data_IF_090756459764
#
_entry.id   IF_090756459764
#
_cell.length_a   1.000
_cell.length_b   1.000
_cell.length_c   1.000
_cell.angle_alpha   90.00
_cell.angle_beta   90.00
_cell.angle_gamma   90.00
#
_symmetry.space_group_name_H-M   'P 1'
#
loop_
_entity.id
_entity.type
_entity.pdbx_description
1 polymer ?
#
# COMPACT_ATOMS: atom_id res chain seq x y z
N UNK A 1 -6.42 36.22 -40.17
CA UNK A 1 -6.21 35.16 -41.20
C UNK A 1 -5.44 34.01 -40.89
N UNK A 2 -5.82 33.31 -40.37
CA UNK A 2 -5.30 32.02 -39.83
C UNK A 2 -4.78 31.18 -40.74
N UNK A 3 -3.46 30.49 -40.52
CA UNK A 3 -2.97 29.13 -41.25
C UNK A 3 -3.33 28.03 -40.46
N UNK A 4 -3.92 27.31 -41.60
CA UNK A 4 -4.33 26.00 -41.86
C UNK A 4 -3.82 24.87 -40.66
N UNK A 5 -3.92 23.82 -40.62
CA UNK A 5 -3.10 22.43 -40.52
C UNK A 5 -3.30 21.92 -41.61
N UNK A 6 -1.45 21.05 -41.33
CA UNK A 6 -1.25 20.68 -42.49
C UNK A 6 -2.44 19.39 -42.72
N UNK A 7 -2.22 19.02 -43.92
CA UNK A 7 -3.13 18.16 -44.39
C UNK A 7 -2.55 16.51 -44.60
N UNK A 8 -3.11 15.52 -44.25
CA UNK A 8 -2.58 14.54 -44.55
C UNK A 8 -2.06 14.23 -45.62
N UNK A 9 -1.08 13.32 -45.86
CA UNK A 9 -0.08 12.91 -46.97
C UNK A 9 -0.90 11.58 -47.18
N UNK A 10 -1.22 10.89 -47.81
CA UNK A 10 -1.22 9.53 -48.30
C UNK A 10 -0.10 8.46 -48.29
N UNK A 11 -0.36 7.35 -48.03
CA UNK A 11 0.57 6.40 -47.86
C UNK A 11 0.60 5.93 -49.33
N UNK A 12 1.61 6.43 -49.93
CA UNK A 12 2.51 5.70 -51.22
C UNK A 12 3.62 6.30 -51.04
N UNK A 13 4.76 5.00 -50.70
CA UNK A 13 6.05 5.13 -50.48
C UNK A 13 6.94 4.01 -49.71
N UNK A 14 6.59 3.01 -49.98
CA UNK A 14 6.89 1.28 -49.91
C UNK A 14 6.13 0.69 -50.81
N UNK A 15 5.95 0.48 -52.21
CA UNK A 15 5.77 -0.49 -52.82
C UNK A 15 6.74 -0.53 -54.21
N UNK A 16 7.73 -0.08 -54.23
CA UNK A 16 8.85 -0.24 -54.70
C UNK A 16 10.30 -1.26 -54.79
N UNK A 17 9.91 -2.31 -54.58
CA UNK A 17 10.72 -3.27 -54.82
C UNK A 17 10.10 -4.50 -55.58
N UNK A 18 9.24 -4.30 -56.39
CA UNK A 18 8.19 -5.93 -57.62
C UNK A 18 9.18 -5.10 -59.07
N UNK A 19 9.96 -5.06 -59.22
CA UNK A 19 10.15 -4.85 -60.65
C UNK A 19 11.65 -4.35 -60.58
N UNK A 20 12.44 -5.55 -60.99
CA UNK A 20 13.55 -5.54 -61.72
C UNK A 20 14.42 -6.99 -60.82
N UNK A 21 13.59 -8.29 -61.66
CA UNK A 21 14.57 -9.73 -61.86
C UNK A 21 13.45 -10.05 -62.58
N UNK A 22 13.41 -9.65 -63.91
CA UNK A 22 12.73 -10.24 -65.11
C UNK A 22 13.93 -10.32 -66.43
N UNK A 23 15.11 -11.00 -65.76
CA UNK A 23 15.92 -12.06 -66.81
C UNK A 23 16.84 -12.62 -65.59
N UNK A 24 17.41 -13.78 -65.90
CA UNK A 24 18.00 -14.84 -64.98
C UNK A 24 17.84 -15.47 -64.26
N UNK A 25 17.58 -16.86 -64.21
CA UNK A 25 17.32 -18.19 -63.33
C UNK A 25 16.50 -18.15 -62.59
N UNK A 26 15.80 -19.04 -62.64
CA UNK A 26 14.73 -19.52 -61.51
C UNK A 26 15.84 -19.37 -60.11
N UNK A 27 15.72 -19.14 -59.06
CA UNK A 27 16.99 -19.12 -58.13
C UNK A 27 15.86 -20.63 -57.36
N UNK A 28 17.74 -21.62 -57.45
CA UNK A 28 17.04 -23.06 -56.44
C UNK A 28 16.96 -23.03 -55.27
N UNK A 29 15.77 -23.60 -54.63
CA UNK A 29 15.33 -23.60 -53.75
C UNK A 29 15.71 -24.62 -52.43
N UNK A 30 17.09 -23.35 -52.03
CA UNK A 30 18.34 -24.06 -51.49
C UNK A 30 17.96 -23.69 -49.76
N UNK A 31 18.55 -24.81 -49.03
CA UNK A 31 17.98 -24.97 -47.29
C UNK A 31 17.92 -23.05 -46.99
N UNK A 32 18.94 -22.75 -46.99
CA UNK A 32 18.98 -21.18 -46.88
C UNK A 32 17.99 -20.05 -47.45
N UNK A 33 17.47 -20.41 -48.15
CA UNK A 33 16.34 -19.06 -48.52
C UNK A 33 14.93 -19.37 -47.80
N UNK A 34 14.93 -20.78 -47.69
CA UNK A 34 13.53 -21.47 -46.78
C UNK A 34 13.69 -20.74 -45.23
N UNK A 35 15.38 -21.09 -44.77
CA UNK A 35 15.54 -20.53 -43.41
C UNK A 35 15.51 -18.84 -43.35
N UNK A 36 15.72 -17.83 -44.62
CA UNK A 36 15.42 -16.86 -44.51
C UNK A 36 13.87 -16.34 -44.92
N UNK A 37 13.00 -16.73 -45.66
CA UNK A 37 11.88 -16.98 -45.62
C UNK A 37 10.58 -17.44 -44.09
N UNK A 38 11.40 -18.21 -43.34
CA UNK A 38 11.03 -18.32 -41.96
C UNK A 38 11.25 -16.98 -41.31
N UNK A 39 12.45 -16.69 -40.85
CA UNK A 39 12.88 -16.00 -40.37
C UNK A 39 11.70 -13.95 -40.46
N UNK A 40 11.63 -14.16 -42.31
CA UNK A 40 10.86 -12.84 -42.65
C UNK A 40 9.17 -13.27 -42.01
N UNK A 41 9.10 -14.66 -42.11
CA UNK A 41 7.32 -14.92 -41.49
C UNK A 41 7.41 -14.29 -40.01
N UNK A 42 8.28 -14.71 -38.99
CA UNK A 42 8.37 -14.40 -37.80
C UNK A 42 8.42 -13.21 -37.32
N UNK A 43 9.30 -12.28 -37.90
CA UNK A 43 9.14 -10.53 -38.14
C UNK A 43 8.62 -9.87 -38.07
N UNK A 44 7.41 -10.75 -39.38
CA UNK A 44 6.15 -9.68 -39.84
C UNK A 44 5.03 -10.58 -38.62
N UNK A 45 5.22 -11.83 -38.13
CA UNK A 45 4.35 -11.53 -36.71
C UNK A 45 4.88 -11.08 -35.47
N UNK A 46 6.21 -10.27 -35.25
CA UNK A 46 6.13 -10.07 -34.35
C UNK A 46 5.90 -8.66 -34.08
N UNK A 47 6.61 -8.11 -35.66
CA UNK A 47 5.68 -6.64 -35.98
C UNK A 47 4.02 -6.33 -35.77
N UNK A 48 3.33 -7.29 -35.79
CA UNK A 48 1.70 -7.41 -36.19
C UNK A 48 1.43 -7.14 -34.89
N UNK A 49 1.98 -7.72 -33.45
CA UNK A 49 1.55 -7.88 -32.25
C UNK A 49 2.07 -6.93 -31.59
N UNK A 50 3.54 -6.27 -31.81
CA UNK A 50 3.66 -4.90 -31.63
C UNK A 50 3.15 -3.33 -31.73
N UNK A 51 2.14 -3.79 -32.69
CA UNK A 51 1.35 -3.10 -33.13
C UNK A 51 -0.08 -2.84 -32.65
N UNK A 52 -0.35 -4.18 -32.20
CA UNK A 52 -1.75 -4.30 -31.77
C UNK A 52 -1.22 -3.92 -30.13
N UNK A 53 -0.03 -4.08 -29.25
CA UNK A 53 0.48 -3.49 -27.71
C UNK A 53 0.47 -2.03 -28.18
N UNK A 54 0.79 -1.72 -28.63
CA UNK A 54 0.76 0.14 -28.96
C UNK A 54 -0.40 0.80 -29.51
N UNK A 55 -1.68 -0.23 -30.18
CA UNK A 55 -2.95 0.59 -30.09
C UNK A 55 -3.63 0.33 -28.67
N UNK A 56 -3.20 -1.06 -28.11
CA UNK A 56 -4.11 -1.04 -26.57
C UNK A 56 -3.46 -0.39 -25.43
N UNK A 57 -1.78 0.44 -25.86
CA UNK A 57 -1.44 1.21 -25.51
C UNK A 57 -1.95 3.01 -25.34
N UNK A 58 -1.90 3.54 -26.21
CA UNK A 58 -2.69 4.71 -26.80
C UNK A 58 -4.36 4.78 -26.13
N UNK A 59 -5.31 3.50 -26.23
CA UNK A 59 -6.51 2.93 -25.62
C UNK A 59 -6.35 3.44 -24.36
N UNK A 60 -5.21 2.93 -23.39
CA UNK A 60 -4.92 3.11 -22.20
C UNK A 60 -4.77 4.14 -21.63
N UNK A 61 -3.93 5.12 -22.61
CA UNK A 61 -3.27 6.80 -22.38
C UNK A 61 -4.92 7.93 -22.41
N UNK A 62 -5.62 7.52 -23.71
CA UNK A 62 -6.93 8.24 -23.23
C UNK A 62 -7.73 7.78 -22.59
N UNK A 63 -7.60 6.65 -21.57
CA UNK A 63 -8.31 5.92 -20.43
C UNK A 63 -7.94 6.97 -19.45
N UNK A 64 -6.79 6.92 -19.11
CA UNK A 64 -5.36 7.85 -17.94
C UNK A 64 -6.10 9.40 -18.40
N UNK A 65 -6.10 9.67 -19.57
CA UNK A 65 -6.23 11.54 -19.63
C UNK A 65 -7.84 11.75 -19.18
N UNK A 66 -8.96 11.07 -19.75
CA UNK A 66 -10.41 10.90 -19.05
C UNK A 66 -10.65 10.61 -17.79
N UNK A 67 -9.80 9.65 -16.81
CA UNK A 67 -9.60 9.28 -15.27
C UNK A 67 -8.94 10.87 -14.34
N UNK A 68 -8.13 11.60 -15.59
CA UNK A 68 -7.29 13.08 -15.24
C UNK A 68 -8.30 14.37 -14.87
N UNK A 69 -9.02 14.18 -16.03
CA UNK A 69 -9.79 14.84 -16.51
C UNK A 69 -11.27 15.19 -15.23
N UNK A 70 -11.51 14.17 -14.94
CA UNK A 70 -12.24 13.60 -13.87
C UNK A 70 -11.81 13.63 -12.01
N UNK A 71 -10.60 13.97 -12.12
CA UNK A 71 -9.60 14.11 -11.07
C UNK A 71 -9.64 15.63 -10.92
N UNK A 72 -9.22 16.37 -11.99
CA UNK A 72 -9.51 18.01 -12.25
C UNK A 72 -10.64 18.56 -11.94
N UNK A 73 -12.21 18.08 -12.04
CA UNK A 73 -13.44 18.14 -12.18
C UNK A 73 -13.62 17.59 -10.71
N UNK A 74 -13.41 16.67 -10.16
CA UNK A 74 -13.41 16.56 -8.66
C UNK A 74 -12.57 17.78 -7.57
N UNK A 75 -11.36 17.62 -7.98
CA UNK A 75 -10.87 18.69 -7.16
C UNK A 75 -11.05 20.37 -7.05
N UNK A 76 -11.74 20.81 -8.48
CA UNK A 76 -12.52 21.77 -8.83
C UNK A 76 -13.79 21.71 -7.45
N UNK A 77 -14.54 20.95 -7.95
CA UNK A 77 -15.96 20.55 -7.23
C UNK A 77 -15.91 20.68 -5.60
N UNK A 78 -15.18 20.23 -4.89
CA UNK A 78 -14.20 20.05 -3.59
C UNK A 78 -13.61 21.59 -3.08
N UNK A 79 -13.28 22.19 -4.00
CA UNK A 79 -12.79 23.58 -3.74
C UNK A 79 -14.17 24.42 -3.90
N UNK A 80 -15.20 24.20 -4.86
CA UNK A 80 -16.50 24.82 -4.24
C UNK A 80 -17.25 24.78 -3.32
N UNK A 81 -17.41 23.60 -2.56
CA UNK A 81 -17.77 23.23 -1.50
C UNK A 81 -17.14 23.71 -0.21
N UNK A 82 -15.81 23.56 -0.45
CA UNK A 82 -15.35 24.27 0.63
C UNK A 82 -15.56 25.94 1.05
N UNK A 83 -15.28 26.48 -0.67
CA UNK A 83 -16.12 27.76 -0.81
C UNK A 83 -17.47 28.20 0.38
N UNK A 84 -18.74 27.14 -0.04
CA UNK A 84 -19.87 27.49 0.36
C UNK A 84 -19.86 26.72 1.65
N UNK A 85 -19.04 26.26 2.10
CA UNK A 85 -19.26 25.73 3.76
C UNK A 85 -18.13 26.90 4.79
N UNK A 86 -17.27 27.46 3.97
CA UNK A 86 -16.80 29.06 4.71
C UNK A 86 -17.60 29.94 4.84
N UNK A 87 -18.51 30.25 3.27
CA UNK A 87 -19.67 31.32 3.24
C UNK A 87 -20.63 30.96 4.28
N UNK A 88 -21.19 29.58 4.58
CA UNK A 88 -22.48 29.03 5.55
C UNK A 88 -21.77 29.22 6.92
N UNK A 89 -20.34 29.20 7.16
CA UNK A 89 -19.69 29.24 8.50
C UNK A 89 -19.56 30.45 9.09
N UNK A 90 -19.46 31.94 7.88
CA UNK A 90 -19.58 32.99 7.86
C UNK A 90 -20.94 33.99 8.34
N UNK A 91 -22.05 33.29 7.75
CA UNK A 91 -23.78 33.55 7.89
C UNK A 91 -24.47 32.93 9.27
N UNK A 92 -23.54 32.36 9.94
CA UNK A 92 -24.42 31.48 10.86
C UNK A 92 -24.89 33.01 12.24
N UNK A 93 -26.22 33.12 12.47
CA UNK A 93 -26.44 33.66 13.28
C UNK A 93 -26.36 33.29 14.57
N UNK A 94 -25.92 33.95 15.98
CA UNK A 94 -25.72 33.63 17.29
C UNK A 94 -26.91 33.30 17.52
N UNK A 95 -27.27 31.81 18.21
CA UNK A 95 -28.69 31.46 18.76
C UNK A 95 -28.79 32.23 20.19
N UNK A 96 -30.00 32.59 20.65
CA UNK A 96 -30.69 32.33 21.70
C UNK A 96 -31.81 31.00 22.01
N UNK A 97 -31.57 30.71 23.35
CA UNK A 97 -31.71 29.54 23.79
C UNK A 97 -33.45 28.92 23.09
N UNK A 98 -33.53 27.78 23.53
CA UNK A 98 -34.69 26.74 22.84
C UNK A 98 -35.55 26.99 23.76
N UNK A 99 -37.23 26.67 22.95
CA UNK A 99 -38.45 25.38 23.83
C UNK A 99 -38.17 24.39 22.96
N UNK A 100 -39.23 23.40 23.96
CA UNK A 100 -39.56 22.20 23.36
C UNK A 100 -40.55 22.39 22.25
N UNK A 101 -40.66 21.62 21.15
CA UNK A 101 -41.56 20.28 21.00
C UNK A 101 -42.04 19.65 20.12
N UNK A 102 -42.09 18.98 19.86
CA UNK A 102 -43.17 17.80 19.03
C UNK A 102 -42.66 17.40 16.87
N UNK A 103 -42.82 16.36 17.12
CA UNK A 103 -43.11 15.37 15.84
C UNK A 103 -43.33 15.91 14.49
N UNK A 104 -42.67 15.14 13.43
CA UNK A 104 -43.05 14.87 12.62
C UNK A 104 -41.94 14.42 11.10
N UNK A 105 -42.72 12.88 10.70
CA UNK A 105 -41.57 12.21 9.59
C UNK A 105 -41.88 12.96 8.54
N UNK A 106 -41.34 12.47 7.46
CA UNK A 106 -41.40 12.35 6.06
C UNK A 106 -40.54 11.37 5.49
N UNK A 107 -41.50 10.57 4.95
CA UNK A 107 -41.70 9.08 4.14
C UNK A 107 -40.32 9.32 2.87
N UNK A 108 -40.09 8.03 2.56
CA UNK A 108 -38.99 7.11 1.67
C UNK A 108 -39.50 7.51 0.18
N UNK A 109 -38.44 7.95 -0.74
CA UNK A 109 -38.34 7.46 -2.16
C UNK A 109 -37.65 6.59 -2.40
N UNK A 110 -38.19 5.89 -3.82
CA UNK A 110 -37.52 4.37 -3.76
C UNK A 110 -36.05 4.91 -4.87
N UNK A 111 -35.44 3.49 -4.31
CA UNK A 111 -34.37 3.21 -5.33
C UNK A 111 -35.19 2.20 -6.46
N UNK A 112 -33.95 3.09 -7.91
CA UNK A 112 -34.51 2.14 -8.76
C UNK A 112 -33.56 1.06 -9.06
N UNK A 113 -34.22 -0.18 -9.41
CA UNK A 113 -34.02 -1.46 -9.96
C UNK A 113 -33.14 -1.86 -11.17
N UNK A 114 -32.19 -2.35 -11.32
CA UNK A 114 -31.84 -3.02 -12.31
C UNK A 114 -31.12 -4.24 -11.68
N UNK A 115 -31.75 -5.42 -12.65
CA UNK A 115 -31.40 -7.21 -12.91
C UNK A 115 -30.65 -6.96 -13.42
N UNK A 116 -29.84 -8.49 -13.19
CA UNK A 116 -28.38 -9.53 -13.65
C UNK A 116 -28.01 -10.28 -12.78
N UNK A 117 -28.76 -11.95 -12.81
CA UNK A 117 -28.38 -13.00 -12.11
C UNK A 117 -26.69 -12.77 -12.25
N UNK A 118 -25.99 -12.98 -11.09
CA UNK A 118 -24.48 -14.22 -11.01
C UNK A 118 -24.92 -15.34 -10.09
N UNK A 119 -25.23 -16.21 -10.38
CA UNK A 119 -24.64 -18.56 -10.10
C UNK A 119 -25.18 -18.35 -8.62
N UNK A 120 -26.46 -18.22 -8.22
CA UNK A 120 -26.47 -18.60 -6.78
C UNK A 120 -25.96 -19.87 -6.04
N UNK A 121 -24.95 -19.69 -5.21
CA UNK A 121 -24.85 -20.42 -3.79
C UNK A 121 -25.78 -20.21 -2.77
N UNK A 122 -26.16 -21.89 -2.17
CA UNK A 122 -27.66 -21.36 -1.08
C UNK A 122 -26.84 -20.23 -0.26
N UNK A 123 -28.11 -19.52 -0.15
CA UNK A 123 -27.89 -18.44 0.69
C UNK A 123 -28.62 -19.28 2.20
N UNK A 124 -27.85 -19.19 3.17
CA UNK A 124 -28.41 -20.03 4.75
C UNK A 124 -28.84 -18.78 5.12
N UNK A 125 -30.04 -18.70 6.18
CA UNK A 125 -30.81 -17.26 6.03
C UNK A 125 -29.92 -16.61 6.68
N UNK A 126 -30.02 -15.44 7.14
CA UNK A 126 -29.11 -14.57 7.83
C UNK A 126 -29.42 -14.41 9.37
N UNK A 127 -29.07 -14.73 10.23
CA UNK A 127 -29.10 -13.21 11.59
C UNK A 127 -27.81 -12.12 11.55
N UNK A 128 -28.75 -11.19 10.28
CA UNK A 128 -28.66 -9.84 9.90
C UNK A 128 -29.42 -8.87 10.93
N UNK A 129 -29.68 -9.05 12.15
CA UNK A 129 -29.85 -7.95 13.03
C UNK A 129 -28.99 -7.07 12.93
N UNK A 130 -29.59 -5.38 12.59
CA UNK A 130 -28.34 -4.39 12.70
C UNK A 130 -28.00 -4.35 14.06
N UNK A 131 -26.74 -3.70 13.99
CA UNK A 131 -26.00 -4.05 15.20
C UNK A 131 -26.83 -3.08 16.40
N UNK A 132 -26.84 -3.45 17.32
CA UNK A 132 -27.54 -2.71 18.87
C UNK A 132 -26.56 -1.59 19.05
N UNK A 133 -27.24 -0.63 18.60
CA UNK A 133 -26.29 0.84 18.81
C UNK A 133 -25.92 1.48 20.46
N UNK A 134 -27.10 0.70 21.55
CA UNK A 134 -27.02 0.88 22.30
C UNK A 134 -25.59 -0.29 23.25
N UNK A 135 -25.47 -1.44 22.57
CA UNK A 135 -24.59 -1.94 22.38
C UNK A 135 -22.79 -1.44 22.33
N UNK A 136 -23.21 -1.12 20.82
CA UNK A 136 -21.91 -0.45 20.23
C UNK A 136 -21.26 0.56 21.15
N UNK A 137 -22.58 1.86 21.28
CA UNK A 137 -22.15 2.49 21.87
C UNK A 137 -21.32 2.34 23.40
N UNK A 138 -21.93 1.34 23.95
CA UNK A 138 -20.66 0.64 25.59
C UNK A 138 -19.44 0.22 25.55
N UNK A 139 -19.46 -0.25 23.73
CA UNK A 139 -18.44 -1.12 23.48
C UNK A 139 -17.39 -0.03 23.28
N UNK A 140 -17.39 1.04 22.81
CA UNK A 140 -16.81 2.49 22.43
C UNK A 140 -15.66 2.54 23.85
N UNK A 141 -15.56 2.63 24.94
CA UNK A 141 -15.35 2.17 26.10
C UNK A 141 -14.20 1.56 26.38
N UNK A 142 -14.12 0.75 25.79
CA UNK A 142 -13.03 -0.61 25.81
C UNK A 142 -12.27 -0.84 24.32
N UNK A 143 -12.25 0.37 23.63
CA UNK A 143 -11.34 0.72 22.51
C UNK A 143 -10.79 1.40 22.58
N UNK A 144 -9.23 1.92 22.29
CA UNK A 144 -8.52 3.10 22.13
C UNK A 144 -7.86 3.04 21.13
N UNK A 145 -7.26 4.33 20.98
CA UNK A 145 -6.89 4.74 19.81
C UNK A 145 -4.86 4.80 20.32
N UNK A 146 -4.16 3.96 19.50
CA UNK A 146 -2.77 4.26 19.54
C UNK A 146 -2.12 5.06 18.26
N UNK A 147 -1.12 6.17 19.03
CA UNK A 147 -0.55 6.88 18.35
C UNK A 147 0.85 6.56 18.46
N UNK A 148 1.51 6.40 17.69
CA UNK A 148 2.83 6.12 17.75
C UNK A 148 3.64 7.37 16.51
N UNK A 149 4.93 7.45 16.24
CA UNK A 149 5.87 8.88 15.72
C UNK A 149 5.89 7.60 14.09
N UNK A 150 5.59 6.65 13.89
CA UNK A 150 5.65 6.11 12.20
C UNK A 150 4.37 5.61 12.19
N UNK A 151 2.98 5.50 12.67
CA UNK A 151 2.14 4.60 12.64
C UNK A 151 1.30 4.57 13.68
N UNK A 152 -0.19 5.00 13.15
CA UNK A 152 -1.33 5.49 13.93
C UNK A 152 -2.64 3.76 13.60
N UNK A 153 -3.12 3.59 14.47
CA UNK A 153 -4.32 2.75 14.70
C UNK A 153 -5.19 2.88 15.98
N UNK A 154 -5.90 1.68 15.94
CA UNK A 154 -6.62 1.22 17.14
C UNK A 154 -6.74 0.27 17.62
N UNK A 155 -6.78 0.28 19.27
CA UNK A 155 -6.44 -1.24 19.99
C UNK A 155 -7.77 -1.74 20.82
N UNK A 156 -8.13 -2.45 21.77
CA UNK A 156 -9.08 -2.48 22.45
C UNK A 156 -8.82 -3.77 23.63
N UNK A 157 -9.58 -3.15 24.73
CA UNK A 157 -9.42 -4.48 25.54
C UNK A 157 -10.49 -4.99 25.18
N UNK A 158 -10.03 -6.62 25.73
CA UNK A 158 -10.80 -7.89 26.01
C UNK A 158 -10.38 -8.84 27.12
N UNK A 159 -11.01 -9.50 27.82
CA UNK A 159 -11.12 -10.46 28.67
C UNK A 159 -10.99 -11.79 28.44
N UNK A 160 -9.72 -12.99 28.74
CA UNK A 160 -9.52 -13.94 27.94
C UNK A 160 -9.00 -15.00 29.35
N UNK A 161 -9.53 -15.82 29.43
CA UNK A 161 -9.05 -16.53 30.61
C UNK A 161 -8.83 -15.98 31.84
N UNK A 162 -9.72 -15.25 32.24
CA UNK A 162 -10.49 -14.52 33.43
C UNK A 162 -8.98 -13.41 33.95
N UNK A 163 -8.21 -12.78 32.79
CA UNK A 163 -7.40 -11.46 32.49
C UNK A 163 -7.58 -10.51 31.30
N UNK A 164 -7.40 -9.27 31.50
CA UNK A 164 -7.53 -8.16 30.79
C UNK A 164 -6.69 -8.06 29.84
N UNK A 165 -6.54 -8.23 28.40
CA UNK A 165 -5.75 -8.01 27.58
C UNK A 165 -6.04 -6.61 26.40
N UNK A 166 -4.76 -5.91 26.35
CA UNK A 166 -5.05 -5.11 25.07
C UNK A 166 -4.71 -5.59 23.85
N UNK A 167 -5.41 -5.51 22.97
CA UNK A 167 -4.82 -5.95 21.66
C UNK A 167 -4.87 -5.05 20.52
N UNK A 168 -4.27 -5.19 19.97
CA UNK A 168 -3.72 -4.64 18.29
C UNK A 168 -3.20 -5.80 16.86
N UNK A 169 -3.35 -4.95 16.12
CA UNK A 169 -2.22 -5.47 15.16
C UNK A 169 -1.07 -5.16 15.66
N UNK A 170 -0.30 -6.07 14.90
CA UNK A 170 1.28 -5.87 15.26
C UNK A 170 1.99 -4.65 14.41
N UNK A 171 1.63 -4.38 12.58
CA UNK A 171 1.96 -3.39 12.27
C UNK A 171 1.57 -2.36 13.10
N UNK A 172 0.62 -2.11 13.38
CA UNK A 172 0.18 -0.76 14.26
C UNK A 172 1.75 0.00 15.00
N UNK A 173 1.89 -1.47 15.76
CA UNK A 173 3.24 -0.97 16.71
C UNK A 173 4.63 -0.93 16.28
N UNK A 174 4.64 -2.11 15.35
CA UNK A 174 5.67 -2.12 14.41
C UNK A 174 6.28 -0.93 14.12
N UNK A 175 7.98 -0.38 14.52
CA UNK A 175 8.67 0.75 14.29
C UNK A 175 8.42 2.02 14.53
N UNK A 176 7.76 1.88 15.68
CA UNK A 176 7.36 3.25 16.24
C UNK A 176 8.93 2.96 17.75
N UNK A 177 8.61 3.96 17.75
CA UNK A 177 10.10 4.49 18.88
C UNK A 177 8.94 4.84 20.54
N UNK A 178 7.99 5.71 20.02
CA UNK A 178 6.66 5.99 21.18
C UNK A 178 5.67 5.21 20.59
N UNK A 179 4.68 5.20 22.00
CA UNK A 179 3.37 4.56 21.84
C UNK A 179 2.84 5.83 22.80
N UNK A 180 1.47 6.17 22.54
CA UNK A 180 0.47 6.65 23.35
C UNK A 180 -0.92 6.18 23.13
N UNK A 181 -1.27 5.47 23.72
CA UNK A 181 -2.14 4.46 24.24
C UNK A 181 -3.22 5.13 25.07
N UNK A 182 -4.67 5.72 24.67
CA UNK A 182 -5.55 6.39 24.84
C UNK A 182 -6.62 6.17 24.50
N UNK A 183 -8.11 6.08 25.36
CA UNK A 183 -9.35 6.35 25.36
C UNK A 183 -9.97 7.48 24.46
N UNK A 184 -11.17 7.36 23.91
CA UNK A 184 -11.68 9.13 23.31
C UNK A 184 -11.86 9.44 24.50
N UNK A 185 -12.13 9.47 25.62
CA UNK A 185 -12.61 10.43 27.00
C UNK A 185 -10.94 10.63 27.15
N UNK A 186 -10.00 10.39 26.85
CA UNK A 186 -8.67 11.29 26.99
C UNK A 186 -7.82 10.86 27.59
N UNK A 187 -8.42 9.32 28.61
CA UNK A 187 -7.53 8.12 29.69
C UNK A 187 -6.01 7.47 28.91
N UNK A 188 -5.04 8.14 29.46
CA UNK A 188 -4.36 7.01 28.63
C UNK A 188 -3.32 5.89 29.32
N UNK A 189 -3.21 5.05 29.22
CA UNK A 189 -2.52 3.97 28.97
C UNK A 189 -1.44 4.08 29.88
N UNK A 190 -0.55 3.25 30.55
CA UNK A 190 1.23 3.27 30.98
C UNK A 190 1.29 2.38 31.70
N UNK A 191 0.63 1.46 32.35
CA UNK A 191 0.81 0.27 32.82
C UNK A 191 0.47 -1.11 32.13
N UNK A 192 1.66 -1.99 31.51
CA UNK A 192 1.94 -2.90 30.47
C UNK A 192 2.55 -4.02 31.51
N UNK A 193 2.03 -5.33 31.44
CA UNK A 193 2.88 -6.76 31.47
C UNK A 193 3.70 -6.82 30.68
N UNK A 194 3.37 -8.41 30.85
CA UNK A 194 4.01 -9.11 29.10
C UNK A 194 3.32 -8.61 27.82
N UNK A 195 4.15 -8.66 26.67
CA UNK A 195 3.74 -8.38 25.38
C UNK A 195 4.03 -9.44 24.53
N UNK A 196 3.09 -9.95 24.05
CA UNK A 196 2.93 -11.26 23.20
C UNK A 196 2.32 -10.55 21.99
N UNK A 197 3.59 -11.62 20.94
CA UNK A 197 2.97 -11.53 19.66
C UNK A 197 2.55 -12.85 19.09
N UNK A 198 1.50 -13.09 18.25
CA UNK A 198 1.17 -13.93 17.67
C UNK A 198 2.38 -15.02 16.44
N UNK A 199 2.36 -16.07 16.49
CA UNK A 199 3.24 -16.94 15.77
C UNK A 199 2.64 -16.58 14.29
N UNK A 200 1.50 -16.79 14.04
CA UNK A 200 1.03 -16.63 13.03
C UNK A 200 0.11 -15.86 12.00
N UNK A 201 -0.68 -14.84 12.98
CA UNK A 201 -1.02 -13.56 12.37
C UNK A 201 -1.02 -12.31 12.74
N UNK A 202 -1.12 -11.22 12.25
CA UNK A 202 -0.70 -9.77 12.52
C UNK A 202 -1.72 -9.37 13.72
N UNK A 203 -0.95 -9.76 14.93
CA UNK A 203 -1.28 -9.51 16.02
C UNK A 203 -0.57 -9.92 17.02
N UNK A 204 -0.70 -8.52 18.53
CA UNK A 204 -0.15 -8.76 19.06
C UNK A 204 -1.63 -8.37 20.22
N UNK A 205 -0.36 -8.29 21.74
CA UNK A 205 -1.26 -8.42 23.27
C UNK A 205 -0.31 -7.78 24.53
N UNK A 206 -1.15 -7.28 25.09
CA UNK A 206 -0.43 -6.46 26.56
C UNK A 206 -1.53 -7.11 27.67
N UNK A 207 -0.64 -7.51 28.73
CA UNK A 207 -1.24 -7.89 29.38
C UNK A 207 -1.65 -6.72 30.48
N UNK A 208 -2.88 -6.21 31.09
CA UNK A 208 -3.17 -5.11 31.23
C UNK A 208 -2.54 -4.97 33.26
N UNK A 209 -1.92 -4.12 33.69
CA UNK A 209 -1.87 -4.06 35.09
C UNK A 209 -2.92 -3.13 35.64
N UNK A 210 -3.20 -2.08 34.85
CA UNK A 210 -4.56 -0.92 35.48
C UNK A 210 -5.66 -1.76 34.63
N UNK A 211 -6.55 -1.67 35.44
CA UNK A 211 -7.84 -1.99 34.59
C UNK A 211 -8.99 -1.02 33.68
N UNK A 212 -9.32 -0.89 32.82
CA UNK A 212 -10.02 0.25 32.11
C UNK A 212 -11.04 0.29 32.46
N UNK A 213 -12.03 1.71 32.05
CA UNK A 213 -12.85 2.04 33.05
C UNK A 213 -14.40 1.27 33.53
N UNK A 214 -14.54 0.70 32.24
CA UNK A 214 -15.80 -0.16 31.40
C UNK A 214 -15.07 -1.84 31.46
N UNK A 215 -16.29 -2.93 32.04
CA UNK A 215 -15.72 -4.31 32.38
C UNK A 215 -15.42 -4.31 30.18
N UNK A 216 -14.43 -5.26 30.01
CA UNK A 216 -14.08 -5.50 28.51
C UNK A 216 -15.23 -6.88 28.23
N UNK A 217 -14.70 -6.44 27.22
CA UNK A 217 -15.77 -7.60 26.44
C UNK A 217 -15.16 -8.74 26.46
N UNK A 218 -15.86 -10.71 26.45
CA UNK A 218 -14.90 -11.48 26.39
C UNK A 218 -14.96 -11.88 24.95
N UNK A 219 -13.93 -13.00 24.36
CA UNK A 219 -13.57 -13.38 23.45
C UNK A 219 -14.69 -14.06 22.88
N UNK A 220 -15.22 -14.11 21.75
CA UNK A 220 -16.27 -15.22 20.59
C UNK A 220 -15.45 -16.48 20.69
N UNK A 221 -16.60 -17.42 20.62
CA UNK A 221 -16.18 -18.92 20.46
C UNK A 221 -16.33 -19.19 19.51
N UNK A 222 -15.71 -20.45 19.00
CA UNK A 222 -15.10 -20.87 17.26
C UNK A 222 -16.49 -21.28 16.70
N UNK A 223 -17.38 -20.73 16.57
CA UNK A 223 -18.74 -21.33 15.87
C UNK A 223 -19.45 -20.15 15.21
N UNK A 224 -18.53 -18.87 14.49
CA UNK A 224 -18.38 -18.32 13.24
C UNK A 224 -18.76 -18.89 11.61
N UNK A 225 -19.64 -18.66 11.57
CA UNK A 225 -20.28 -18.78 9.91
C UNK A 225 -20.52 -17.46 9.46
N UNK A 226 -20.22 -17.94 7.59
CA UNK A 226 -20.21 -16.59 6.78
C UNK A 226 -22.10 -15.86 6.65
N UNK A 227 -22.11 -14.86 6.49
CA UNK A 227 -23.56 -13.95 6.48
C UNK A 227 -24.00 -13.62 8.49
N UNK A 228 -23.15 -14.08 9.20
CA UNK A 228 -22.91 -13.38 10.90
C UNK A 228 -22.78 -11.69 10.72
N UNK A 229 -23.85 -11.37 11.13
CA UNK A 229 -23.65 -10.16 11.31
C UNK A 229 -22.41 -9.69 12.68
N UNK A 230 -21.89 -8.26 11.78
CA UNK A 230 -20.83 -8.07 12.83
C UNK A 230 -20.48 -6.12 12.73
N UNK A 231 -19.36 -5.79 13.60
CA UNK A 231 -19.60 -4.20 13.75
C UNK A 231 -18.07 -3.92 13.71
N UNK A 232 -17.41 -3.35 13.26
CA UNK A 232 -15.86 -2.74 13.86
C UNK A 232 -16.57 -1.58 14.30
N UNK A 233 -15.16 -1.16 15.26
CA UNK A 233 -15.06 0.04 15.75
C UNK A 233 -13.70 0.81 15.59
N UNK A 234 -13.14 1.53 15.37
CA UNK A 234 -11.75 2.10 15.38
C UNK A 234 -11.73 3.38 14.70
N UNK A 235 -10.78 3.87 14.57
CA UNK A 235 -10.26 5.14 14.13
C UNK A 235 -9.99 5.77 12.66
N UNK A 236 -10.98 5.36 11.86
CA UNK A 236 -10.96 5.81 10.32
C UNK A 236 -10.69 7.06 10.07
N UNK A 237 -9.53 6.87 9.33
CA UNK A 237 -8.71 7.78 8.83
C UNK A 237 -7.84 8.61 9.52
N UNK A 238 -7.70 8.16 10.88
CA UNK A 238 -6.82 8.78 11.81
C UNK A 238 -7.59 10.29 12.26
N UNK A 239 -8.65 10.53 12.27
CA UNK A 239 -9.49 11.69 12.86
C UNK A 239 -9.59 11.94 14.10
N UNK A 240 -8.74 10.97 15.37
CA UNK A 240 -9.00 10.93 16.48
C UNK A 240 -10.49 10.49 16.71
N UNK A 241 -11.10 9.90 16.10
CA UNK A 241 -12.77 9.79 16.59
C UNK A 241 -13.16 8.74 16.12
N UNK A 242 -13.71 7.85 17.22
CA UNK A 242 -13.94 6.44 17.06
C UNK A 242 -15.49 6.07 16.30
N UNK A 243 -15.24 4.78 14.77
CA UNK A 243 -16.45 5.54 14.30
C UNK A 243 -17.06 3.86 14.17
N UNK A 244 -18.12 3.33 14.43
CA UNK A 244 -19.13 1.86 14.31
C UNK A 244 -19.33 2.06 13.07
N UNK A 245 -18.69 0.68 12.61
CA UNK A 245 -18.84 0.02 11.31
C UNK A 245 -19.54 -1.33 11.17
N UNK A 246 -21.15 -1.17 10.50
CA UNK A 246 -22.03 -2.32 10.17
C UNK A 246 -21.44 -3.34 9.18
N UNK A 247 -21.29 -4.62 9.34
CA UNK A 247 -21.29 -5.79 8.55
C UNK A 247 -21.60 -7.05 8.25
N UNK A 248 -21.19 -7.73 7.76
CA UNK A 248 -21.31 -9.30 7.84
C UNK A 248 -20.16 -9.98 8.04
N UNK A 249 -19.78 -11.02 8.10
CA UNK A 249 -18.77 -11.97 7.75
C UNK A 249 -18.97 -12.38 6.29
N UNK A 250 -18.26 -12.28 5.50
CA UNK A 250 -18.12 -12.27 4.17
C UNK A 250 -17.44 -13.71 3.71
N UNK A 251 -16.25 -14.40 4.58
CA UNK A 251 -15.38 -15.38 4.17
C UNK A 251 -14.76 -16.00 5.51
N UNK A 252 -14.46 -16.86 5.68
CA UNK A 252 -13.22 -17.73 6.99
C UNK A 252 -12.11 -18.52 6.29
N UNK A 253 -11.42 -17.52 6.74
CA UNK A 253 -10.02 -18.69 6.26
C UNK A 253 -9.57 -19.44 7.54
N UNK A 254 -8.44 -20.21 8.03
CA UNK A 254 -8.10 -21.03 9.13
C UNK A 254 -7.91 -20.10 10.39
N UNK A 255 -7.41 -18.53 9.89
CA UNK A 255 -6.51 -17.63 10.53
C UNK A 255 -7.25 -16.17 10.20
N UNK A 256 -8.15 -16.11 9.61
CA UNK A 256 -8.96 -14.79 9.11
C UNK A 256 -10.23 -14.93 8.63
N UNK A 257 -10.88 -13.68 8.82
CA UNK A 257 -12.48 -13.31 8.49
C UNK A 257 -12.00 -12.09 7.75
N UNK A 258 -12.91 -12.56 6.55
CA UNK A 258 -13.30 -11.69 5.49
C UNK A 258 -14.79 -10.80 6.26
N UNK A 259 -14.47 -9.26 5.87
CA UNK A 259 -15.91 -8.69 6.33
C UNK A 259 -16.36 -7.90 5.04
N UNK A 260 -17.87 -7.40 5.39
CA UNK A 260 -18.51 -6.50 4.39
C UNK A 260 -18.03 -5.10 5.28
N UNK A 261 -17.71 -4.89 6.65
CA UNK A 261 -17.92 -4.15 7.03
C UNK A 261 -16.79 -2.64 6.87
N UNK A 262 -16.86 -1.47 6.46
CA UNK A 262 -15.74 -0.61 5.70
C UNK A 262 -15.02 -0.26 6.59
N UNK A 263 -14.56 -0.97 6.58
CA UNK A 263 -13.15 -0.55 7.83
C UNK A 263 -11.94 0.01 6.38
N UNK A 264 -11.56 0.74 6.84
CA UNK A 264 -10.26 1.99 6.17
C UNK A 264 -9.50 1.79 6.92
N UNK A 265 -7.73 2.69 6.68
CA UNK A 265 -6.72 2.56 7.42
C UNK A 265 -6.88 3.45 8.61
N UNK A 266 -6.52 3.28 10.33
CA UNK A 266 -6.79 3.95 10.92
C UNK A 266 -7.32 2.62 11.77
N UNK A 267 -8.82 2.01 11.64
CA UNK A 267 -9.31 0.72 11.98
C UNK A 267 -8.62 -0.15 12.58
N UNK A 268 -7.09 -0.65 11.25
CA UNK A 268 -6.08 -1.70 12.16
C UNK A 268 -5.94 -1.45 13.49
N UNK A 269 -5.91 -2.76 13.87
CA UNK A 269 -5.62 -3.07 15.49
C UNK A 269 -7.49 -2.94 15.90
N UNK A 270 -7.82 -2.50 15.36
CA UNK A 270 -9.83 -2.09 15.78
C UNK A 270 -10.40 -3.57 16.03
N UNK A 271 -11.23 -3.85 17.13
CA UNK A 271 -12.03 -5.17 17.22
C UNK A 271 -12.76 -4.89 16.09
N UNK A 272 -13.51 -6.14 15.27
CA UNK A 272 -14.56 -7.10 14.79
C UNK A 272 -15.09 -7.52 16.23
N UNK A 273 -16.49 -6.95 16.31
CA UNK A 273 -17.39 -7.46 17.85
C UNK A 273 -18.46 -8.44 16.95
N UNK A 274 -19.50 -9.21 17.04
CA UNK A 274 -20.47 -10.50 17.28
C UNK A 274 -21.37 -8.60 16.86
N UNK A 275 -22.34 -9.03 16.01
CA UNK A 275 -23.55 -7.77 16.09
C UNK A 275 -24.84 -8.19 17.52
N UNK A 276 -24.69 -9.58 17.89
CA UNK A 276 -25.89 -9.84 18.47
C UNK A 276 -25.14 -9.69 20.33
N UNK A 277 -24.58 -10.46 20.59
CA UNK A 277 -23.52 -10.50 21.88
C UNK A 277 -22.58 -9.66 22.43
N UNK A 278 -21.82 -8.62 21.26
CA UNK A 278 -20.47 -7.58 21.78
C UNK A 278 -19.33 -8.60 21.73
N UNK A 279 -19.14 -9.44 21.28
CA UNK A 279 -18.17 -10.48 21.77
C UNK A 279 -16.84 -9.99 20.65
N UNK A 280 -15.82 -9.93 21.27
CA UNK A 280 -14.80 -9.81 20.13
C UNK A 280 -14.48 -11.01 19.82
N UNK A 281 -14.17 -10.67 18.44
CA UNK A 281 -14.19 -11.60 17.13
C UNK A 281 -13.22 -11.78 16.39
N UNK A 282 -12.60 -10.66 16.30
CA UNK A 282 -11.21 -10.58 15.59
C UNK A 282 -10.35 -9.08 15.54
N UNK A 283 -9.37 -9.04 14.78
CA UNK A 283 -8.26 -7.89 14.97
C UNK A 283 -8.48 -7.53 13.51
N UNK A 284 -9.36 -6.24 13.38
CA UNK A 284 -9.04 -5.69 11.83
C UNK A 284 -7.56 -5.58 11.17
N UNK A 285 -6.59 -6.09 10.29
CA UNK A 285 -5.32 -5.89 9.82
C UNK A 285 -5.05 -5.11 8.26
N UNK A 286 -5.74 -5.97 7.56
CA UNK A 286 -5.60 -5.55 6.23
C UNK A 286 -6.23 -5.16 5.39
N UNK A 287 -6.18 -5.07 3.89
CA UNK A 287 -7.21 -5.04 3.30
C UNK A 287 -6.17 -5.33 1.83
N UNK A 288 -6.69 -5.81 0.99
CA UNK A 288 -6.40 -6.48 -0.17
C UNK A 288 -7.72 -5.39 -1.43
N UNK A 289 -6.57 -4.66 -1.98
CA UNK A 289 -6.76 -4.11 -3.06
C UNK A 289 -7.68 -4.43 -4.06
N UNK A 290 -8.78 -4.04 -5.14
CA UNK A 290 -9.88 -3.89 -6.14
C UNK A 290 -8.54 -4.41 -7.10
N UNK A 291 -9.16 -5.92 -7.86
CA UNK A 291 -8.42 -6.35 -8.74
C UNK A 291 -9.28 -5.80 -10.04
N UNK A 292 -8.61 -5.27 -10.68
CA UNK A 292 -8.84 -4.28 -12.48
C UNK A 292 -8.62 -4.83 -13.64
N UNK A 293 -8.41 -6.69 -13.64
CA UNK A 293 -8.28 -7.06 -14.50
C UNK A 293 -9.23 -8.06 -15.07
N UNK A 294 -9.55 -8.28 -16.48
CA UNK A 294 -11.06 -8.69 -16.94
C UNK A 294 -11.93 -9.96 -16.53
N UNK A 295 -11.07 -10.97 -15.47
CA UNK A 295 -11.39 -11.84 -14.88
C UNK A 295 -12.09 -11.60 -13.42
N UNK A 296 -11.60 -10.47 -12.82
CA UNK A 296 -12.11 -9.66 -11.68
C UNK A 296 -13.42 -9.09 -12.06
N UNK A 297 -14.21 -8.41 -12.93
CA UNK A 297 -14.69 -7.01 -13.19
C UNK A 297 -15.81 -7.41 -12.73
N UNK A 298 -16.90 -8.86 -12.68
CA UNK A 298 -18.05 -9.12 -13.11
C UNK A 298 -17.98 -9.92 -11.36
N UNK A 299 -16.90 -10.31 -10.38
CA UNK A 299 -16.80 -10.75 -9.46
C UNK A 299 -16.76 -10.03 -7.68
N UNK A 300 -16.84 -10.27 -6.93
CA UNK A 300 -16.56 -9.70 -5.46
C UNK A 300 -14.88 -8.73 -5.64
N UNK A 301 -13.97 -9.82 -5.85
CA UNK A 301 -12.71 -9.39 -6.13
C UNK A 301 -12.66 -8.18 -7.19
N UNK A 302 -13.56 -7.40 -7.65
CA UNK A 302 -13.20 -5.99 -8.46
C UNK A 302 -13.48 -5.12 -7.37
N UNK A 303 -13.73 -5.60 -5.93
CA UNK A 303 -13.73 -4.42 -5.12
C UNK A 303 -12.65 -4.81 -3.70
N UNK A 304 -12.51 -3.84 -3.03
CA UNK A 304 -11.89 -3.75 -2.06
C UNK A 304 -12.00 -4.96 -0.74
N UNK A 305 -10.95 -5.71 -0.24
CA UNK A 305 -11.36 -7.09 0.55
C UNK A 305 -10.54 -6.69 1.79
N UNK A 306 -11.86 -7.15 2.77
CA UNK A 306 -11.16 -6.45 4.09
C UNK A 306 -10.99 -7.47 5.40
N UNK A 307 -10.00 -7.64 5.80
CA UNK A 307 -9.56 -8.89 6.80
C UNK A 307 -9.54 -8.42 8.13
N UNK A 308 -9.83 -9.21 8.86
CA UNK A 308 -9.80 -9.41 10.55
C UNK A 308 -8.86 -10.76 10.96
N UNK A 309 -8.07 -10.85 11.96
CA UNK A 309 -7.21 -11.78 12.44
C UNK A 309 -8.10 -12.44 13.14
N UNK A 310 -8.47 -13.80 12.97
CA UNK A 310 -9.41 -14.55 14.45
C UNK A 310 -8.76 -14.75 15.59
N UNK A 311 -9.80 -14.43 16.85
CA UNK A 311 -9.60 -14.50 18.15
C UNK A 311 -10.41 -15.44 18.26
N UNK A 312 -11.42 -16.62 18.39
CA UNK A 312 -12.17 -17.36 18.32
C UNK A 312 -11.34 -18.58 18.26
N UNK A 313 -10.26 -19.02 17.48
CA UNK A 313 -9.10 -19.75 16.78
C UNK A 313 -7.85 -20.00 18.54
N UNK A 314 -7.33 -21.16 18.63
CA UNK A 314 -6.29 -21.61 19.46
C UNK A 314 -5.23 -20.60 18.84
N UNK A 315 -4.82 -19.22 18.90
CA UNK A 315 -3.73 -18.77 19.14
C UNK A 315 -2.39 -18.94 19.57
N UNK A 316 -1.43 -19.23 19.09
CA UNK A 316 -0.15 -19.40 19.68
C UNK A 316 0.52 -18.11 20.00
N UNK A 317 0.73 -17.46 21.39
CA UNK A 317 1.40 -16.25 21.96
C UNK A 317 2.84 -16.70 22.14
N UNK A 318 3.51 -15.94 21.71
CA UNK A 318 5.04 -15.74 22.01
C UNK A 318 5.30 -14.49 23.03
N UNK A 319 5.69 -14.69 24.40
CA UNK A 319 6.22 -13.34 24.76
C UNK A 319 7.85 -12.97 24.29
N UNK A 320 7.85 -11.76 24.12
CA UNK A 320 8.72 -10.79 23.83
C UNK A 320 8.58 -9.48 23.97
N UNK A 321 10.24 -9.29 24.62
CA UNK A 321 10.51 -7.75 25.16
C UNK A 321 10.04 -6.97 23.94
N UNK A 322 9.30 -5.37 24.83
CA UNK A 322 8.19 -4.51 23.47
C UNK A 322 9.55 -4.19 23.13
N UNK A 323 10.70 -3.49 23.55
CA UNK A 323 11.41 -2.85 22.95
C UNK A 323 12.06 -3.53 21.82
N UNK A 324 12.67 -5.06 22.12
CA UNK A 324 13.20 -5.25 20.75
C UNK A 324 12.25 -5.64 19.82
N UNK A 325 10.90 -6.02 20.14
CA UNK A 325 10.20 -5.94 18.65
C UNK A 325 9.93 -4.43 17.93
N UNK A 326 9.70 -3.27 18.52
CA UNK A 326 10.39 -1.75 18.23
C UNK A 326 11.66 -1.77 17.16
N UNK A 327 12.31 -2.29 18.07
CA UNK A 327 13.96 -2.05 17.11
C UNK A 327 14.15 -2.71 16.14
N UNK A 328 13.25 -4.13 15.74
CA UNK A 328 13.82 -4.89 14.50
C UNK A 328 13.16 -4.56 13.58
N UNK A 329 12.10 -3.51 13.80
CA UNK A 329 11.60 -3.05 12.12
C UNK A 329 12.40 -1.78 11.77
N UNK A 330 13.22 -1.43 13.04
CA UNK A 330 13.86 0.34 12.34
C UNK A 330 15.37 -0.71 12.06
N UNK A 331 15.97 -2.12 12.29
CA UNK A 331 17.07 -2.78 11.61
C UNK A 331 16.39 -3.05 10.33
N UNK A 332 15.24 -3.20 10.34
CA UNK A 332 15.12 -4.07 8.76
C UNK A 332 14.60 -2.67 7.73
N UNK A 333 13.92 -1.34 8.56
CA UNK A 333 13.51 -0.38 7.32
C UNK A 333 15.48 0.48 7.21
N UNK A 334 16.46 0.23 8.16
CA UNK A 334 17.59 0.80 7.90
C UNK A 334 18.10 -0.36 6.57
N UNK A 335 17.78 -1.43 6.45
CA UNK A 335 18.48 -2.35 5.58
C UNK A 335 17.88 -1.58 4.50
N UNK A 336 16.62 -1.59 4.70
CA UNK A 336 15.56 -1.19 3.01
C UNK A 336 16.07 -0.01 2.69
N UNK A 337 16.01 0.99 3.58
CA UNK A 337 16.67 2.37 2.86
C UNK A 337 17.85 2.33 2.17
N UNK A 338 18.50 1.60 2.81
CA UNK A 338 20.18 1.66 1.92
C UNK A 338 19.92 0.63 0.95
N UNK A 339 19.26 -0.39 0.38
CA UNK A 339 19.09 -0.88 -0.75
C UNK A 339 18.08 -0.18 -1.40
N UNK A 340 17.33 0.49 -1.14
CA UNK A 340 16.52 1.88 -2.20
C UNK A 340 17.42 2.70 -2.78
N UNK A 341 18.34 2.97 -1.88
CA UNK A 341 19.63 3.89 -2.20
C UNK A 341 20.53 3.19 -3.16
N UNK A 342 20.85 2.22 -3.17
CA UNK A 342 22.04 1.19 -3.94
C UNK A 342 21.08 1.18 -5.24
N UNK A 343 19.49 0.73 -5.56
CA UNK A 343 19.05 0.66 -6.18
C UNK A 343 18.96 2.03 -7.71
N UNK A 344 18.88 3.13 -6.35
CA UNK A 344 18.58 4.53 -6.67
C UNK A 344 19.92 4.50 -7.46
N UNK A 345 20.82 4.72 -6.99
CA UNK A 345 22.20 5.07 -7.67
C UNK A 345 22.60 4.00 -9.06
N UNK A 346 22.32 2.58 -9.07
CA UNK A 346 21.98 1.42 -9.96
C UNK A 346 21.68 1.99 -11.71
N UNK A 347 20.35 3.09 -11.16
CA UNK A 347 19.81 3.60 -12.46
C UNK A 347 20.36 4.60 -13.12
N UNK A 348 21.18 5.37 -12.34
CA UNK A 348 21.80 6.81 -12.60
C UNK A 348 23.16 6.98 -13.43
N UNK A 349 23.26 7.07 -14.07
CA UNK A 349 24.41 7.49 -15.12
C UNK A 349 25.01 9.24 -14.87
N UNK A 350 26.33 8.74 -14.67
CA UNK A 350 27.38 10.33 -14.25
C UNK A 350 27.30 10.96 -15.78
N UNK A 351 27.14 12.27 -16.24
CA UNK A 351 27.50 12.90 -16.76
C UNK A 351 28.55 14.00 -16.77
N UNK A 352 28.97 14.68 -17.73
CA UNK A 352 29.42 16.27 -17.38
C UNK A 352 28.50 17.27 -16.99
N UNK A 353 27.46 16.95 -17.05
CA UNK A 353 26.32 18.05 -16.57
C UNK A 353 26.13 17.34 -15.55
N UNK A 354 26.01 16.36 -14.57
CA UNK A 354 25.50 15.54 -13.45
C UNK A 354 24.93 14.67 -13.83
N UNK A 355 24.27 14.02 -12.76
CA UNK A 355 23.53 12.54 -12.94
C UNK A 355 22.33 12.40 -13.93
N UNK A 356 21.98 11.38 -14.51
CA UNK A 356 20.82 11.33 -15.60
C UNK A 356 20.66 10.24 -15.29
N UNK A 357 19.01 10.03 -15.19
CA UNK A 357 18.20 8.64 -15.08
C UNK A 357 18.97 7.59 -16.91
N UNK A 358 19.34 6.78 -16.06
CA UNK A 358 19.38 5.55 -17.46
C UNK A 358 18.28 5.47 -18.20
N UNK A 359 17.99 5.12 -19.68
CA UNK A 359 17.10 4.79 -20.14
C UNK A 359 15.80 3.93 -19.69
N UNK A 360 16.28 3.12 -18.80
CA UNK A 360 14.70 2.56 -17.76
C UNK A 360 14.18 2.90 -16.26
N UNK A 361 14.26 4.07 -16.37
CA UNK A 361 14.47 4.67 -15.26
C UNK A 361 12.81 5.52 -14.94
N UNK A 362 12.03 4.95 -16.12
CA UNK A 362 10.30 5.86 -15.64
C UNK A 362 10.07 5.66 -14.23
N UNK A 363 10.22 4.33 -13.65
CA UNK A 363 9.19 3.60 -12.52
C UNK A 363 10.34 4.33 -11.07
N UNK A 364 11.21 4.30 -10.49
CA UNK A 364 11.89 5.28 -9.71
C UNK A 364 12.76 6.48 -9.58
N UNK A 365 11.94 7.20 -8.71
CA UNK A 365 12.21 8.17 -8.56
C UNK A 365 14.01 8.35 -7.88
N UNK A 366 14.82 8.16 -8.47
CA UNK A 366 16.35 7.95 -7.81
C UNK A 366 17.00 9.17 -7.30
N UNK A 367 16.26 10.43 -7.97
CA UNK A 367 16.91 11.77 -7.37
C UNK A 367 16.63 12.41 -6.10
N UNK A 368 14.67 11.89 -6.01
CA UNK A 368 13.95 11.94 -5.04
C UNK A 368 14.53 10.87 -3.62
N UNK A 369 14.92 9.81 -3.40
CA UNK A 369 15.66 8.90 -3.08
C UNK A 369 16.66 9.25 -2.32
N UNK A 370 17.88 9.79 -3.58
CA UNK A 370 18.91 10.40 -3.11
C UNK A 370 18.78 11.46 -1.76
N UNK A 371 17.40 12.71 -2.50
CA UNK A 371 17.50 13.93 -1.66
C UNK A 371 17.00 13.42 -0.20
N UNK A 372 15.87 12.37 -0.07
CA UNK A 372 15.53 11.30 0.99
C UNK A 372 16.95 11.63 1.99
N UNK A 373 17.96 11.00 1.33
CA UNK A 373 18.90 10.60 2.38
C UNK A 373 20.22 11.61 1.86
N UNK A 374 19.84 12.97 2.12
CA UNK A 374 20.88 13.92 2.19
C UNK A 374 21.49 14.21 3.43
N UNK A 375 20.99 13.69 4.25
CA UNK A 375 21.65 13.28 5.71
C UNK A 375 23.10 12.50 5.91
N UNK A 376 23.21 11.30 5.06
CA UNK A 376 24.17 10.61 4.91
C UNK A 376 25.58 11.16 4.45
N UNK A 377 26.58 11.17 5.05
CA UNK A 377 27.61 12.09 4.50
C UNK A 377 27.96 12.16 3.00
N UNK A 378 28.12 10.72 2.56
CA UNK A 378 28.38 9.93 0.88
C UNK A 378 27.52 10.69 0.16
N UNK A 379 26.34 10.34 0.61
CA UNK A 379 25.17 11.24 -0.18
C UNK A 379 24.60 12.71 -0.24
N UNK A 380 25.24 13.55 0.58
CA UNK A 380 25.60 14.89 0.73
C UNK A 380 26.57 15.40 -0.31
N UNK A 381 27.96 14.84 -0.09
CA UNK A 381 28.62 15.19 -1.14
C UNK A 381 28.64 14.29 -2.46
N UNK A 382 27.77 13.72 -2.87
CA UNK A 382 27.41 12.85 -3.88
C UNK A 382 26.17 14.13 -5.03
N UNK A 383 25.41 14.68 -3.98
CA UNK A 383 24.42 15.57 -4.32
C UNK A 383 25.00 16.96 -4.48
N UNK A 384 25.98 17.23 -3.91
CA UNK A 384 26.66 18.18 -3.89
C UNK A 384 27.69 19.02 -5.04
N UNK A 385 28.46 17.34 -5.25
CA UNK A 385 29.46 17.40 -6.39
C UNK A 385 28.08 17.25 -7.87
N UNK A 386 27.33 16.50 -8.22
CA UNK A 386 25.69 16.62 -9.29
C UNK A 386 25.61 17.90 -9.52
N UNK A 387 24.76 19.06 -8.21
CA UNK A 387 24.53 20.38 -8.57
C UNK A 387 25.90 21.24 -8.87
N UNK A 388 27.06 20.86 -8.29
CA UNK A 388 28.32 21.75 -8.68
C UNK A 388 28.27 21.58 -10.67
N UNK A 389 28.26 20.11 -11.00
CA UNK A 389 28.34 19.71 -12.41
C UNK A 389 27.02 20.45 -13.61
N UNK A 390 25.91 20.06 -12.90
CA UNK A 390 24.83 21.01 -12.95
C UNK A 390 24.98 22.12 -13.80
N UNK A 391 25.72 23.24 -12.38
CA UNK A 391 25.96 24.66 -12.92
C UNK A 391 26.78 25.31 -13.51
N UNK A 392 27.70 24.30 -13.65
CA UNK A 392 28.86 24.72 -14.45
C UNK A 392 29.85 25.26 -13.76
N UNK A 393 29.82 25.02 -12.35
CA UNK A 393 30.75 25.69 -11.24
C UNK A 393 32.08 24.39 -11.26
N UNK A 394 31.90 23.34 -11.59
CA UNK A 394 32.54 22.67 -11.71
C UNK A 394 33.01 21.86 -13.21
N UNK A 395 34.79 21.69 -14.17
CA UNK A 395 34.59 21.29 -14.58
C UNK A 395 35.77 19.93 -14.68
N UNK A 396 35.64 18.77 -14.97
CA UNK A 396 36.30 17.58 -15.07
C UNK A 396 36.73 16.76 -16.22
N UNK A 397 37.38 16.28 -16.30
CA UNK A 397 37.54 15.00 -17.48
C UNK A 397 36.74 14.01 -17.17
N UNK A 398 36.50 13.11 -18.13
CA UNK A 398 35.37 12.40 -17.91
C UNK A 398 35.95 11.05 -16.96
N UNK A 399 37.22 10.75 -17.22
CA UNK A 399 38.18 9.96 -16.57
C UNK A 399 37.87 10.30 -14.71
N UNK A 400 38.19 11.83 -14.42
CA UNK A 400 37.84 12.04 -12.98
C UNK A 400 36.88 12.19 -12.86
N UNK A 401 35.75 12.44 -13.60
CA UNK A 401 34.48 12.45 -12.69
C UNK A 401 34.18 11.30 -12.62
N UNK A 402 34.18 10.04 -13.89
CA UNK A 402 33.87 8.34 -13.32
C UNK A 402 34.51 8.23 -11.98
N UNK A 403 35.91 8.80 -11.99
CA UNK A 403 36.13 8.14 -10.50
C UNK A 403 35.80 8.55 -9.40
N UNK A 404 35.10 9.94 -9.23
CA UNK A 404 34.59 10.20 -8.64
C UNK A 404 33.55 10.11 -8.19
N UNK A 405 32.49 9.48 -9.04
CA UNK A 405 31.25 9.03 -8.91
C UNK A 405 31.60 7.39 -8.57
N UNK A 406 31.98 6.77 -8.92
CA UNK A 406 32.92 5.67 -8.79
C UNK A 406 33.01 5.63 -7.00
N UNK A 407 33.82 6.18 -6.59
CA UNK A 407 34.31 6.23 -5.18
C UNK A 407 33.36 6.74 -3.96
N UNK A 408 32.23 7.74 -4.69
CA UNK A 408 30.73 7.43 -3.62
C UNK A 408 29.78 6.28 -3.96
N UNK A 409 29.95 5.60 -4.66
CA UNK A 409 28.97 4.18 -5.34
C UNK A 409 29.72 3.29 -4.33
N UNK A 410 30.42 3.24 -3.88
CA UNK A 410 31.49 2.04 -3.58
C UNK A 410 31.26 2.67 -1.91
N UNK A 411 31.31 3.82 -1.48
CA UNK A 411 30.90 3.94 0.06
C UNK A 411 29.62 3.70 0.27
N UNK A 412 29.02 3.79 0.02
CA UNK A 412 27.42 3.34 0.20
C UNK A 412 26.92 1.97 -0.46
N UNK A 413 28.12 1.21 -0.76
CA UNK A 413 28.09 0.20 -1.18
C UNK A 413 28.72 -0.86 0.13
N UNK A 414 29.53 -0.11 0.35
CA UNK A 414 30.30 -0.97 1.48
C UNK A 414 29.97 -0.58 2.91
N UNK A 415 28.98 0.60 2.75
CA UNK A 415 27.85 0.84 4.10
C UNK A 415 26.66 -0.11 3.91
N UNK A 416 26.22 -1.00 3.09
CA UNK A 416 25.43 -1.24 2.86
C UNK A 416 26.03 -3.42 3.51
N UNK A 417 26.72 -3.27 2.60
CA UNK A 417 27.71 -4.57 2.76
C UNK A 417 28.18 -4.61 4.65
N UNK A 418 28.77 -3.81 5.32
CA UNK A 418 28.68 -3.28 6.65
C UNK A 418 27.43 -3.68 7.72
N UNK A 419 26.51 -3.25 7.06
CA UNK A 419 24.84 -2.91 7.79
C UNK A 419 24.72 -4.81 7.76
N UNK A 420 24.62 -5.55 6.33
CA UNK A 420 24.39 -6.82 6.15
C UNK A 420 24.88 -7.54 7.40
N UNK A 421 26.54 -7.67 7.39
CA UNK A 421 27.11 -8.49 7.73
C UNK A 421 26.81 -9.39 9.15
N UNK A 422 25.90 -8.40 9.88
CA UNK A 422 25.46 -8.72 11.87
C UNK A 422 24.31 -8.89 11.54
N UNK A 423 23.23 -8.90 10.47
CA UNK A 423 22.09 -8.96 9.67
C UNK A 423 21.91 -10.56 9.89
N UNK A 424 20.81 -11.04 11.08
CA UNK A 424 20.72 -12.28 10.58
C UNK A 424 19.49 -12.70 11.60
N UNK A 425 18.82 -12.52 9.96
CA UNK A 425 16.88 -12.79 9.94
C UNK A 425 16.79 -13.64 11.27
N UNK A 426 17.35 -14.72 11.91
CA UNK A 426 16.79 -15.71 12.45
C UNK A 426 17.21 -15.25 13.79
N UNK A 427 17.09 -14.42 14.20
CA UNK A 427 17.22 -13.58 15.87
C UNK A 427 16.25 -12.70 15.80
N UNK A 428 15.67 -12.36 14.78
CA UNK A 428 14.01 -11.83 14.66
C UNK A 428 12.98 -12.24 15.55
N UNK A 429 12.14 -11.21 15.71
CA UNK A 429 11.02 -11.99 16.61
C UNK A 429 10.03 -12.88 15.29
N UNK A 430 8.83 -13.61 15.65
CA UNK A 430 8.11 -14.36 15.11
C UNK A 430 7.10 -12.97 13.74
N UNK A 431 7.15 -12.55 13.97
CA UNK A 431 6.21 -11.29 13.09
C UNK A 431 7.42 -10.60 12.19
N UNK A 432 8.86 -10.27 12.56
CA UNK A 432 9.66 -9.60 12.07
C UNK A 432 10.66 -10.62 10.68
N UNK A 433 10.25 -12.05 11.34
CA UNK A 433 11.16 -12.68 10.67
C UNK A 433 11.64 -12.75 8.81
N UNK A 434 10.49 -13.03 9.00
CA UNK A 434 10.17 -12.96 7.26
C UNK A 434 10.69 -11.89 6.28
N UNK A 435 10.37 -10.43 6.67
CA UNK A 435 10.28 -8.96 6.55
C UNK A 435 12.18 -8.77 6.61
N UNK A 436 12.42 -9.24 7.61
CA UNK A 436 13.95 -9.34 7.85
C UNK A 436 14.65 -10.44 6.32
N UNK A 437 14.12 -11.50 6.63
CA UNK A 437 14.74 -12.42 5.23
C UNK A 437 14.82 -11.57 4.03
N UNK A 438 13.58 -11.36 3.84
CA UNK A 438 13.36 -10.62 2.19
C UNK A 438 14.09 -9.16 1.94
N UNK A 439 13.98 -8.39 3.41
CA UNK A 439 15.35 -7.37 3.32
C UNK A 439 16.97 -7.77 3.05
N UNK A 440 16.60 -9.07 3.50
CA UNK A 440 18.18 -9.02 3.33
C UNK A 440 18.44 -9.74 1.88
N UNK A 441 17.52 -10.58 1.20
CA UNK A 441 17.80 -11.09 -0.24
C UNK A 441 17.44 -9.66 -0.87
N UNK A 442 16.64 -8.78 -1.36
CA UNK A 442 16.90 -7.48 -1.78
C UNK A 442 17.84 -6.63 -1.28
N UNK A 443 18.74 -6.86 -0.50
CA UNK A 443 19.95 -5.69 -0.16
C UNK A 443 20.98 -6.34 -0.83
N UNK A 444 20.83 -8.00 -0.69
CA UNK A 444 22.01 -8.58 -1.95
C UNK A 444 21.96 -8.39 -3.08
N UNK A 445 21.01 -8.18 -3.55
CA UNK A 445 20.62 -7.98 -4.94
C UNK A 445 20.73 -6.79 -5.36
N UNK A 446 20.38 -6.15 -4.54
CA UNK A 446 20.90 -4.43 -4.84
C UNK A 446 22.15 -4.32 -5.13
N UNK A 447 23.27 -5.02 -3.90
CA UNK A 447 24.85 -5.10 -3.62
C UNK A 447 25.20 -5.46 -5.00
N UNK A 448 24.99 -6.35 -5.58
CA UNK A 448 25.30 -6.98 -6.92
C UNK A 448 24.89 -6.19 -7.96
N UNK A 449 23.46 -5.55 -8.29
CA UNK A 449 23.19 -4.37 -9.63
C UNK A 449 24.15 -3.33 -9.10
N UNK A 450 24.85 -2.83 -7.84
CA UNK A 450 25.78 -1.75 -7.92
C UNK A 450 26.85 -2.08 -8.32
N UNK A 451 27.30 -2.98 -8.06
CA UNK A 451 28.67 -3.55 -8.13
C UNK A 451 28.82 -4.01 -9.77
N UNK A 452 28.01 -4.22 -10.41
CA UNK A 452 28.45 -4.53 -11.90
C UNK A 452 27.82 -3.25 -12.68
N UNK A 453 27.41 -2.12 -12.25
CA UNK A 453 27.47 -0.51 -12.89
C UNK A 453 28.27 -0.33 -12.05
N UNK A 454 28.88 0.11 -11.22
CA UNK A 454 30.50 0.35 -11.33
C UNK A 454 31.88 -0.17 -12.10
N UNK A 455 31.84 -1.75 -12.18
CA UNK A 455 32.63 -2.18 -12.87
C UNK A 455 32.23 -1.88 -13.99
N UNK A 456 31.05 -1.62 -15.28
CA UNK A 456 30.60 -0.44 -15.86
C UNK A 456 31.13 0.67 -16.36
N UNK A 457 31.03 1.39 -15.13
CA UNK A 457 31.43 2.73 -15.33
C UNK A 457 32.72 2.92 -15.83
N UNK A 458 33.96 1.64 -14.75
CA UNK A 458 35.45 1.85 -15.11
C UNK A 458 36.07 0.86 -16.16
N UNK A 459 35.01 0.52 -17.22
CA UNK A 459 35.08 0.10 -18.42
C UNK A 459 34.96 1.17 -19.45
#
# INVERSE_FOLDING_TARGET
MSPRPPTDLPLAGILGISLLVSSCDKPKDTAETKGLRTQIANLQADTSQLNSENEALKMRLQQMDGLRQRAEKAESDVADLQRRIAQISSNAPTAPPSPETAVTTPESVPAPASGGDPLNFPQVGPDTGPTDKALANRLLASVVIIKGDQSEGTGFFARQNGKTYLYTAAHVLSGNSKLDIRTTAGRTFTKFGAFEVAEAADMVRFAMQEEPASPPPELATNEMKVGHGVFAIGNSGGGGVLTILDGTVTGLGPNQIETSAAVIQGNSGGPLFTAPEGRALGIITHLIAARTDVWAAATPFADVRRFAARLDVDVKWKTVPIASFLEERRRIEEVNGTTRLLLALSTLQPTTAGLRAGGQSEKIDALGILQQNRTRPSVKALLEMNSSLAGNRMRQSDRDLIKKFTGFYEAILSESKRQTAGFDPERFGPYHRELAKESLEWSKAAQTLISDTIQGLNK
#
